data_IF_132384845711
#
_entry.id   IF_132384845711
#
_cell.length_a   1.000
_cell.length_b   1.000
_cell.length_c   1.000
_cell.angle_alpha   90.00
_cell.angle_beta   90.00
_cell.angle_gamma   90.00
#
_symmetry.space_group_name_H-M   'P 1'
#
loop_
_entity.id
_entity.type
_entity.pdbx_description
1 polymer ?
#
# COMPACT_ATOMS: atom_id res chain seq x y z
N UNK A 1 -15.87 -27.26 -1.57
CA UNK A 1 -15.35 -26.63 -0.38
C UNK A 1 -16.28 -26.11 0.38
N UNK A 2 -15.26 -25.41 1.77
CA UNK A 2 -16.47 -24.29 2.67
C UNK A 2 -16.72 -23.24 2.00
N UNK A 3 -15.50 -22.80 1.13
CA UNK A 3 -15.90 -21.64 0.00
C UNK A 3 -17.06 -22.06 -0.43
N UNK A 4 -17.51 -23.00 -1.12
CA UNK A 4 -18.40 -23.15 -2.26
C UNK A 4 -19.67 -23.86 -1.79
N UNK A 5 -19.71 -24.23 0.17
CA UNK A 5 -21.08 -23.86 -0.04
C UNK A 5 -21.42 -22.74 0.43
N UNK A 6 -20.61 -21.84 1.10
CA UNK A 6 -20.66 -20.02 2.03
C UNK A 6 -21.19 -19.92 0.48
N UNK A 7 -20.47 -19.69 -1.06
CA UNK A 7 -21.43 -19.26 -1.41
C UNK A 7 -22.55 -19.78 -2.76
N UNK A 8 -22.92 -20.71 -2.00
CA UNK A 8 -24.80 -21.15 -2.80
C UNK A 8 -25.40 -20.49 -1.64
N UNK A 9 -25.26 -19.59 -0.88
CA UNK A 9 -26.30 -18.86 0.09
C UNK A 9 -25.46 -17.51 0.43
N UNK A 10 -26.03 -16.71 -0.76
CA UNK A 10 -26.04 -15.12 -1.34
C UNK A 10 -26.02 -14.94 0.21
N UNK A 11 -27.08 -14.44 0.88
CA UNK A 11 -27.03 -13.72 2.17
C UNK A 11 -26.31 -14.39 3.09
N UNK A 12 -25.27 -14.93 3.05
CA UNK A 12 -24.17 -15.50 4.54
C UNK A 12 -23.25 -14.07 5.37
N UNK A 13 -24.27 -12.96 5.78
CA UNK A 13 -23.60 -12.26 6.32
C UNK A 13 -22.34 -12.43 7.18
N UNK A 14 -22.04 -13.79 7.49
CA UNK A 14 -20.74 -13.91 7.94
C UNK A 14 -19.72 -14.00 7.01
N UNK A 15 -20.01 -14.42 5.77
CA UNK A 15 -18.90 -14.40 4.50
C UNK A 15 -18.57 -12.95 4.68
N UNK A 16 -19.49 -12.51 4.57
CA UNK A 16 -19.22 -10.27 4.56
C UNK A 16 -18.80 -9.67 5.38
N UNK A 17 -19.13 -10.15 6.41
CA UNK A 17 -18.63 -9.51 7.48
C UNK A 17 -16.85 -10.59 7.90
N UNK A 18 -16.40 -11.49 7.21
CA UNK A 18 -15.17 -12.09 7.58
C UNK A 18 -14.51 -11.40 6.26
N UNK A 19 -15.03 -11.27 5.10
CA UNK A 19 -14.46 -10.38 3.79
C UNK A 19 -13.88 -9.23 4.65
N UNK A 20 -15.00 -8.36 5.24
CA UNK A 20 -14.38 -6.55 5.28
C UNK A 20 -13.37 -6.57 6.71
N UNK A 21 -13.26 -7.56 7.49
CA UNK A 21 -11.85 -8.27 8.29
C UNK A 21 -11.07 -8.78 7.35
N UNK A 22 -11.06 -9.14 6.71
CA UNK A 22 -9.71 -9.16 5.64
C UNK A 22 -9.10 -8.55 5.28
N UNK A 23 -10.26 -7.80 4.69
CA UNK A 23 -9.99 -6.37 3.75
C UNK A 23 -9.08 -5.04 4.87
N UNK A 24 -9.79 -4.84 5.90
CA UNK A 24 -9.45 -4.21 7.00
C UNK A 24 -7.57 -4.36 7.57
N UNK A 25 -7.55 -6.01 7.61
CA UNK A 25 -6.26 -6.61 7.66
C UNK A 25 -5.09 -5.81 6.81
N UNK A 26 -5.38 -6.28 5.42
CA UNK A 26 -4.97 -6.45 4.29
C UNK A 26 -4.72 -5.01 4.09
N UNK A 27 -5.25 -3.89 4.29
CA UNK A 27 -5.45 -2.82 3.99
C UNK A 27 -4.63 -1.85 5.12
N UNK A 28 -4.67 -2.33 5.84
CA UNK A 28 -3.72 -1.72 6.90
C UNK A 28 -2.22 -2.37 6.59
N UNK A 29 -1.74 -3.58 6.71
CA UNK A 29 -0.84 -3.73 6.17
C UNK A 29 -0.01 -3.01 4.91
N UNK A 30 -0.66 -3.03 4.14
CA UNK A 30 -0.01 -2.10 2.61
C UNK A 30 -0.36 -0.61 3.12
N UNK A 31 -0.59 -0.40 4.29
CA UNK A 31 -1.02 1.18 4.42
C UNK A 31 -1.86 1.65 3.93
N UNK A 32 -2.96 1.22 2.89
CA UNK A 32 -4.33 2.42 2.32
C UNK A 32 -5.03 2.46 3.58
N UNK A 33 -5.48 3.70 2.70
CA UNK A 33 -6.75 4.44 3.64
C UNK A 33 -7.98 3.82 3.84
N UNK A 34 -8.34 3.90 5.30
CA UNK A 34 -7.96 4.68 6.46
C UNK A 34 -7.18 3.86 7.21
N UNK A 35 -6.49 3.03 6.94
CA UNK A 35 -5.52 2.02 7.87
C UNK A 35 -4.13 2.50 7.70
N UNK A 36 -4.01 3.72 7.49
CA UNK A 36 -2.56 4.05 7.02
C UNK A 36 -1.70 4.98 7.84
N UNK A 37 -2.28 5.29 8.89
CA UNK A 37 -2.17 6.64 10.06
C UNK A 37 -0.49 5.65 10.87
N UNK A 38 -0.13 4.92 10.87
CA UNK A 38 1.12 4.34 11.81
C UNK A 38 2.46 4.12 10.62
N UNK A 39 1.57 4.63 9.12
CA UNK A 39 3.42 4.93 8.23
C UNK A 39 4.10 5.80 8.56
N UNK A 40 3.74 6.62 8.59
CA UNK A 40 4.56 8.07 8.80
C UNK A 40 5.41 8.38 9.75
N UNK A 41 4.62 8.01 11.38
CA UNK A 41 5.42 7.90 12.23
C UNK A 41 6.36 6.86 12.21
N UNK A 42 6.13 5.80 11.38
CA UNK A 42 7.36 4.49 11.78
C UNK A 42 8.15 4.88 10.52
N UNK A 43 8.02 5.32 9.60
CA UNK A 43 8.74 5.95 8.44
C UNK A 43 10.01 6.96 8.86
N UNK A 44 9.12 7.79 9.41
CA UNK A 44 10.36 9.03 10.24
C UNK A 44 10.93 8.17 11.35
N UNK A 45 10.48 7.95 12.37
CA UNK A 45 11.37 7.17 13.65
C UNK A 45 12.19 5.78 13.50
N UNK A 46 11.51 5.20 12.45
CA UNK A 46 12.86 4.13 12.23
C UNK A 46 14.27 4.50 11.60
N UNK A 47 15.05 4.06 11.68
CA UNK A 47 16.47 4.52 11.03
C UNK A 47 16.15 4.18 9.46
N UNK A 48 16.94 5.12 9.16
CA UNK A 48 17.06 4.90 6.84
C UNK A 48 16.42 3.84 6.95
N UNK A 49 17.81 2.98 6.98
CA UNK A 49 17.81 1.50 6.03
C UNK A 49 16.52 0.30 6.30
N UNK A 50 16.37 0.25 7.93
CA UNK A 50 14.98 0.03 7.95
C UNK A 50 13.47 0.41 7.55
N UNK A 51 13.78 1.82 6.86
CA UNK A 51 12.44 2.32 6.66
C UNK A 51 12.55 1.83 4.88
N UNK A 52 13.82 1.87 4.46
CA UNK A 52 13.71 1.10 3.22
C UNK A 52 13.31 0.33 3.04
N UNK A 53 14.00 -1.09 3.84
CA UNK A 53 12.96 -2.34 4.02
C UNK A 53 11.83 -2.52 3.77
N UNK A 54 11.13 -1.74 5.09
CA UNK A 54 9.99 -1.30 5.38
C UNK A 54 8.45 -0.75 3.98
N UNK A 55 9.57 0.04 2.97
CA UNK A 55 8.74 0.38 2.13
C UNK A 55 8.76 -0.50 0.81
N UNK A 56 9.66 -1.62 0.93
CA UNK A 56 9.83 -2.52 -0.49
C UNK A 56 9.45 -4.06 0.00
N UNK A 57 9.67 -4.81 0.19
CA UNK A 57 9.73 -5.97 0.28
C UNK A 57 8.39 -6.33 1.17
N UNK A 58 8.11 -5.78 2.36
CA UNK A 58 6.69 -6.34 3.51
C UNK A 58 5.47 -5.80 2.27
N UNK A 59 5.37 -4.65 1.08
CA UNK A 59 4.85 -4.07 0.95
C UNK A 59 3.92 -4.56 -0.22
N UNK A 60 5.49 -5.36 -1.17
CA UNK A 60 5.20 -6.36 -2.16
C UNK A 60 4.58 -7.64 -1.66
N UNK A 61 4.77 -8.14 -1.06
CA UNK A 61 4.28 -9.56 -0.69
C UNK A 61 3.00 -9.43 0.06
N UNK A 62 2.43 -8.07 0.90
CA UNK A 62 1.60 -8.02 1.04
C UNK A 62 0.71 -7.39 -0.12
N UNK A 63 0.71 -7.18 -1.08
CA UNK A 63 0.22 -6.37 -2.10
C UNK A 63 -0.06 -7.93 -2.86
N UNK A 64 0.95 -8.73 -3.44
CA UNK A 64 1.13 -9.82 -3.86
C UNK A 64 -0.22 -10.92 -3.16
N UNK A 65 -0.06 -11.06 -1.59
CA UNK A 65 -0.97 -11.86 -1.13
C UNK A 65 -2.80 -11.31 -0.95
N UNK A 66 -2.66 -9.94 -1.14
CA UNK A 66 -4.18 -8.73 -1.24
C UNK A 66 -4.56 -9.65 -2.56
N UNK A 67 -3.89 -9.49 -3.65
CA UNK A 67 -4.13 -10.11 -4.89
C UNK A 67 -4.91 -11.33 -5.02
N UNK A 68 -3.88 -12.39 -3.83
CA UNK A 68 -4.08 -13.52 -4.50
C UNK A 68 -5.37 -14.12 -3.63
N UNK A 69 -5.35 -13.58 -2.67
CA UNK A 69 -6.75 -13.78 -1.62
C UNK A 69 -7.94 -13.13 -2.43
N UNK A 70 -7.94 -12.08 -2.91
CA UNK A 70 -9.30 -11.39 -3.16
C UNK A 70 -9.76 -12.36 -4.44
N UNK A 71 -8.36 -12.45 -5.56
CA UNK A 71 -8.79 -13.53 -6.83
C UNK A 71 -9.14 -15.27 -6.63
N UNK A 72 -8.61 -15.67 -5.77
CA UNK A 72 -8.76 -17.06 -5.50
C UNK A 72 -9.94 -17.49 -4.58
N UNK A 73 -9.83 -16.39 -3.70
CA UNK A 73 -10.37 -17.00 -2.87
C UNK A 73 -12.09 -16.51 -2.36
N UNK A 74 -12.16 -14.87 -3.09
CA UNK A 74 -13.47 -14.15 -3.01
C UNK A 74 -13.49 -13.92 -4.91
N UNK A 75 -12.73 -14.56 -5.52
CA UNK A 75 -12.81 -14.14 -7.05
C UNK A 75 -14.55 -14.87 -7.60
N UNK A 76 -15.30 -15.32 -6.62
CA UNK A 76 -16.85 -15.90 -6.65
C UNK A 76 -17.54 -14.42 -6.40
N UNK A 77 -16.87 -13.55 -5.79
CA UNK A 77 -18.10 -12.38 -5.40
C UNK A 77 -17.18 -10.81 -5.57
N UNK A 78 -16.70 -10.59 -7.06
CA UNK A 78 -16.31 -9.53 -7.02
C UNK A 78 -16.65 -8.42 -6.92
N UNK A 79 -18.22 -8.69 -7.66
CA UNK A 79 -18.85 -7.26 -6.77
C UNK A 79 -18.88 -6.82 -5.90
N UNK A 80 -18.94 -7.37 -4.79
CA UNK A 80 -18.62 -7.22 -3.26
C UNK A 80 -18.07 -6.27 -3.34
N UNK A 81 -16.52 -6.67 -3.00
CA UNK A 81 -15.14 -6.17 -2.86
C UNK A 81 -14.50 -5.46 -3.47
N UNK A 82 -15.29 -5.36 -4.67
CA UNK A 82 -14.25 -4.13 -6.21
C UNK A 82 -14.89 -2.80 -5.44
N UNK A 83 -16.10 -2.70 -4.90
CA UNK A 83 -16.29 -1.16 -4.75
C UNK A 83 -15.72 -0.96 -3.69
N UNK A 84 -15.62 -2.02 -2.32
CA UNK A 84 -14.46 -1.65 -0.90
C UNK A 84 -13.05 -1.14 -1.55
N UNK A 85 -12.74 -1.99 -2.65
CA UNK A 85 -11.04 -2.01 -2.90
C UNK A 85 -10.97 -0.37 -3.56
N UNK A 86 -12.07 0.23 -4.94
CA UNK A 86 -12.00 0.97 -5.50
C UNK A 86 -11.83 2.38 -4.37
N UNK A 87 -13.00 2.06 -3.67
CA UNK A 87 -13.04 3.10 -2.41
C UNK A 87 -11.61 3.84 -1.63
N UNK A 88 -11.48 2.77 -0.91
CA UNK A 88 -9.77 2.40 -0.43
C UNK A 88 -8.74 2.95 -1.52
N UNK A 89 -8.33 2.63 -2.92
CA UNK A 89 -7.83 3.46 -3.95
C UNK A 89 -7.50 4.43 -4.03
N UNK A 90 -9.01 4.63 -4.36
CA UNK A 90 -9.17 6.47 -4.60
C UNK A 90 -8.97 7.27 -3.30
N UNK A 91 -9.44 6.60 -1.94
CA UNK A 91 -8.61 7.89 -0.79
C UNK A 91 -7.50 8.08 -0.66
N UNK A 92 -6.55 6.64 -0.79
CA UNK A 92 -5.49 6.37 -0.51
C UNK A 92 -4.21 7.09 -1.45
N UNK A 93 -5.02 7.16 -2.76
CA UNK A 93 -4.43 8.36 -3.82
C UNK A 93 -4.48 10.00 -3.44
N UNK A 94 -5.91 10.01 -2.93
CA UNK A 94 -5.59 11.25 -2.63
C UNK A 94 -5.64 11.98 -1.35
N UNK A 95 -5.69 11.27 -0.27
CA UNK A 95 -4.62 11.80 1.21
C UNK A 95 -3.29 11.45 0.93
N UNK A 96 -2.65 10.74 -0.15
CA UNK A 96 -1.39 10.27 0.33
C UNK A 96 -0.79 11.74 -0.76
N UNK A 97 -1.38 11.87 -1.91
CA UNK A 97 -0.98 13.11 -2.37
C UNK A 97 -0.62 14.28 -1.99
N UNK A 98 -1.93 14.81 -1.09
CA UNK A 98 -1.98 16.18 -0.53
C UNK A 98 -1.25 16.15 0.18
N UNK A 99 -1.30 15.07 0.91
CA UNK A 99 -0.69 15.15 2.27
C UNK A 99 1.03 14.94 2.16
N UNK A 100 1.52 14.87 1.17
CA UNK A 100 2.81 14.70 0.62
C UNK A 100 3.23 16.24 0.50
N UNK A 101 2.48 16.64 0.18
CA UNK A 101 2.90 18.34 -0.10
C UNK A 101 3.23 19.09 1.19
N UNK A 102 2.37 18.57 2.27
CA UNK A 102 2.98 19.61 3.24
C UNK A 102 4.18 19.04 3.77
N UNK A 103 4.96 18.32 3.65
CA UNK A 103 5.94 17.42 4.69
C UNK A 103 7.51 18.19 4.26
N UNK A 104 8.25 18.57 5.41
CA UNK A 104 9.52 18.87 5.43
C UNK A 104 10.34 17.81 5.95
N UNK A 105 10.02 16.73 6.45
CA UNK A 105 10.91 15.94 6.90
C UNK A 105 10.86 14.93 5.47
N UNK A 106 11.93 13.97 4.79
CA UNK A 106 11.93 13.42 3.40
C UNK A 106 11.27 11.72 3.60
N UNK A 107 11.83 11.52 4.42
CA UNK A 107 11.13 10.03 5.35
C UNK A 107 9.72 10.11 5.75
N UNK A 108 8.95 11.14 6.17
CA UNK A 108 7.82 11.34 5.81
C UNK A 108 6.47 11.92 5.20
N UNK A 109 7.34 12.18 4.21
CA UNK A 109 7.22 12.53 2.38
C UNK A 109 7.32 11.16 1.67
N UNK A 110 7.96 10.81 2.13
CA UNK A 110 8.24 8.82 1.49
C UNK A 110 7.49 8.23 2.51
N UNK A 111 6.54 8.51 3.02
CA UNK A 111 5.65 7.45 3.62
C UNK A 111 4.34 7.95 2.80
N UNK A 112 4.22 9.21 2.57
CA UNK A 112 2.62 9.85 2.05
C UNK A 112 2.77 9.05 0.69
N UNK A 113 3.80 9.25 0.01
CA UNK A 113 4.34 8.30 -0.98
C UNK A 113 3.99 7.67 -1.49
N UNK A 114 4.67 6.74 -0.47
CA UNK A 114 3.90 4.99 -0.47
C UNK A 114 2.52 4.65 -0.28
N UNK A 115 2.12 5.58 0.52
CA UNK A 115 0.78 5.39 0.80
C UNK A 115 -0.47 5.66 -0.93
N UNK A 116 0.03 6.78 -1.19
CA UNK A 116 -0.31 7.00 -2.61
C UNK A 116 -0.20 5.94 -3.80
N UNK A 117 0.91 5.37 -3.63
CA UNK A 117 1.91 4.20 -4.96
C UNK A 117 0.81 3.23 -4.53
N UNK A 118 0.34 2.31 -2.90
CA UNK A 118 -0.80 1.43 -2.27
C UNK A 118 -2.06 2.03 -3.26
N UNK A 119 -2.51 3.08 -3.55
CA UNK A 119 -3.49 3.73 -3.82
C UNK A 119 -3.46 3.20 -5.49
N UNK A 120 -2.36 3.67 -6.31
CA UNK A 120 -2.31 3.10 -7.39
C UNK A 120 -2.29 1.54 -7.54
N UNK A 121 -1.85 0.41 -6.99
CA UNK A 121 -1.54 -0.44 -7.24
C UNK A 121 -2.88 -1.02 -6.64
N UNK A 122 -3.76 -0.72 -5.84
CA UNK A 122 -4.62 -1.24 -5.41
C UNK A 122 -5.87 -0.85 -6.41
N UNK A 123 -5.71 0.26 -7.44
CA UNK A 123 -6.61 0.32 -8.69
C UNK A 123 -6.51 -0.89 -10.07
N UNK A 124 -5.22 -1.63 -9.98
CA UNK A 124 -5.18 -2.65 -10.79
C UNK A 124 -6.02 -3.67 -10.09
N UNK A 125 -5.77 -3.84 -8.71
CA UNK A 125 -7.05 -5.41 -8.59
C UNK A 125 -8.72 -4.56 -8.24
N UNK A 126 -8.53 -3.23 -7.91
CA UNK A 126 -10.37 -2.92 -8.07
C UNK A 126 -10.41 -3.11 -9.52
N UNK A 127 -9.83 -3.31 -10.82
CA UNK A 127 -10.53 -3.76 -11.90
C UNK A 127 -11.28 -4.95 -11.69
N UNK A 128 -10.67 -6.18 -11.15
CA UNK A 128 -11.38 -7.11 -10.87
C UNK A 128 -10.99 -8.18 -11.82
N UNK A 129 -10.33 -8.03 -12.56
CA UNK A 129 -9.77 -8.88 -13.93
C UNK A 129 -8.00 -9.18 -13.62
N UNK A 130 -7.91 -10.15 -14.38
CA UNK A 130 -6.37 -10.60 -14.68
C UNK A 130 -5.41 -9.83 -15.18
N UNK A 131 -6.19 -8.99 -16.07
CA UNK A 131 -5.44 -8.23 -16.83
C UNK A 131 -5.00 -7.03 -15.63
N UNK A 132 -6.10 -7.04 -14.72
CA UNK A 132 -5.82 -5.75 -13.21
C UNK A 132 -4.88 -6.66 -12.50
N UNK A 133 -4.47 -7.39 -12.05
CA UNK A 133 -3.57 -8.10 -11.63
C UNK A 133 -1.88 -8.33 -12.26
N UNK A 134 -1.87 -8.71 -13.20
CA UNK A 134 -0.94 -8.33 -14.28
C UNK A 134 -0.32 -7.08 -14.00
N UNK A 135 -1.45 -5.71 -13.98
CA UNK A 135 -0.64 -4.53 -13.98
C UNK A 135 -0.43 -4.03 -12.92
N UNK A 136 -1.19 -4.54 -11.61
CA UNK A 136 -1.07 -4.06 -10.24
C UNK A 136 0.81 -4.99 -9.87
N UNK A 137 0.52 -5.95 -10.46
CA UNK A 137 2.37 -6.93 -10.27
C UNK A 137 3.68 -6.73 -11.03
N UNK A 138 2.99 -6.07 -12.19
CA UNK A 138 4.34 -4.94 -13.08
C UNK A 138 4.22 -3.47 -11.94
N UNK A 139 3.10 -2.72 -11.86
CA UNK A 139 3.68 -1.49 -11.27
C UNK A 139 4.22 -1.76 -9.84
N UNK A 140 4.12 -2.79 -8.87
CA UNK A 140 4.44 -3.31 -7.81
C UNK A 140 6.49 -3.37 -7.97
N UNK A 141 6.83 -4.45 -9.07
CA UNK A 141 8.27 -4.57 -9.45
C UNK A 141 9.09 -2.88 -10.05
N UNK A 142 7.69 -2.12 -10.32
CA UNK A 142 8.78 -0.94 -11.05
C UNK A 142 8.69 -0.08 -9.56
N UNK A 143 7.74 -0.29 -8.58
CA UNK A 143 7.57 0.24 -7.34
C UNK A 143 9.39 0.27 -6.50
N UNK A 144 9.22 -1.31 -6.96
CA UNK A 144 10.49 -1.98 -5.44
C UNK A 144 11.54 -1.10 -6.15
N UNK A 145 12.25 -0.96 -7.61
CA UNK A 145 13.12 -0.45 -7.93
C UNK A 145 12.81 1.49 -7.83
N UNK A 146 12.60 1.67 -8.31
CA UNK A 146 11.64 3.24 -8.01
C UNK A 146 12.39 3.81 -6.13
N UNK A 147 11.93 2.82 -5.22
CA UNK A 147 11.99 2.97 -4.04
C UNK A 147 13.14 2.47 -3.47
N UNK A 148 14.09 1.79 -3.75
CA UNK A 148 15.23 1.58 -3.68
C UNK A 148 16.77 2.30 -4.01
N UNK A 149 16.35 2.68 -5.42
CA UNK A 149 16.95 4.17 -6.02
C UNK A 149 16.88 5.69 -4.73
N UNK A 150 15.58 5.71 -4.74
CA UNK A 150 14.85 6.79 -3.48
C UNK A 150 15.93 6.37 -2.33
N UNK A 151 15.69 5.43 -1.68
CA UNK A 151 16.16 5.26 -0.31
C UNK A 151 18.02 5.42 -0.61
N UNK A 152 18.41 4.68 -1.55
CA UNK A 152 19.55 4.36 -1.53
C UNK A 152 20.42 6.28 -1.87
N UNK A 153 19.72 6.94 -2.14
CA UNK A 153 19.76 8.57 -2.51
C UNK A 153 19.41 9.28 -0.98
N UNK A 154 18.51 8.48 -0.65
CA UNK A 154 18.49 9.67 0.86
C UNK A 154 19.36 9.00 2.38
N UNK A 155 20.18 7.99 2.42
CA UNK A 155 21.29 7.44 2.76
C UNK A 155 22.37 8.05 2.38
N UNK A 156 22.62 8.48 1.48
CA UNK A 156 23.61 9.40 0.89
C UNK A 156 23.57 10.87 1.60
N UNK A 157 22.52 11.35 2.29
CA UNK A 157 22.16 12.81 2.54
C UNK A 157 22.68 12.82 4.31
N UNK A 158 23.59 13.11 3.92
CA UNK A 158 24.70 13.39 5.14
C UNK A 158 25.16 14.50 5.46
N UNK A 159 25.17 15.07 6.42
CA UNK A 159 26.02 16.81 7.08
C UNK A 159 26.85 16.25 7.85
N UNK A 160 27.96 16.94 8.54
CA UNK A 160 28.80 16.50 9.69
C UNK A 160 28.82 15.12 9.85
N UNK A 161 28.83 13.76 9.24
CA UNK A 161 28.81 12.73 9.46
C UNK A 161 27.23 12.48 9.91
N UNK A 162 26.26 13.08 10.24
CA UNK A 162 25.15 13.39 10.37
C UNK A 162 23.73 13.08 9.46
N UNK A 163 23.14 11.70 10.00
CA UNK A 163 21.68 11.77 8.42
C UNK A 163 20.83 13.26 8.92
N UNK A 164 21.06 14.02 7.19
CA UNK A 164 19.91 14.73 6.90
C UNK A 164 18.97 14.22 6.63
N UNK A 165 17.10 14.91 7.11
CA UNK A 165 16.19 13.92 6.74
C UNK A 165 15.44 15.68 6.64
N UNK A 166 15.75 16.53 7.10
CA UNK A 166 14.98 17.60 6.45
C UNK A 166 15.35 18.50 5.09
N UNK A 167 13.93 18.69 4.27
CA UNK A 167 13.98 19.08 3.13
C UNK A 167 14.83 20.30 2.78
N UNK A 168 14.21 21.16 3.79
CA UNK A 168 14.89 22.50 3.76
C UNK A 168 16.35 23.08 3.44
N UNK A 169 17.18 21.61 4.57
CA UNK A 169 18.47 21.50 4.06
C UNK A 169 19.16 21.01 3.11
N UNK A 170 18.57 20.87 1.84
CA UNK A 170 18.94 19.90 0.89
C UNK A 170 19.46 21.47 -0.21
N UNK A 171 18.93 22.65 0.06
CA UNK A 171 19.16 24.37 -0.50
C UNK A 171 20.30 24.46 -0.82
N UNK A 172 21.33 23.75 0.39
CA UNK A 172 22.39 24.41 0.25
C UNK A 172 23.73 24.24 0.16
#
# INVERSE_FOLDING_TARGET
>A
GILDAALQDQDDVGLLLGLVMILAGLAFKVSAVPFHMWTPDVYEGAPTPVTAFFATAPKVAAMALFARVMHDAYGGIVGDWQQIVALISLLSMYLGAIAAIGQTNIKRLMAYSSIAHMGYALMGLAAGTALGIEALLTYMTVYVVMNIGTFAFILTMQRDGQPVTDISLLNM
#
